data_IF_619375560101
#
_entry.id   IF_619375560101
#
_cell.length_a   1.000
_cell.length_b   1.000
_cell.length_c   1.000
_cell.angle_alpha   90.00
_cell.angle_beta   90.00
_cell.angle_gamma   90.00
#
_symmetry.space_group_name_H-M   'P 1'
#
loop_
_entity.id
_entity.type
_entity.pdbx_description
1 polymer ?
#
# COMPACT_ATOMS: atom_id res chain seq x y z
N UNK A 1 -10.46 10.13 -21.90
CA UNK A 1 -10.20 8.38 -20.88
C UNK A 1 -10.02 8.95 -19.56
N UNK A 2 -10.12 8.54 -18.80
CA UNK A 2 -9.74 8.64 -17.44
C UNK A 2 -8.56 7.37 -17.45
N UNK A 3 -7.62 7.84 -16.75
CA UNK A 3 -5.98 7.06 -16.68
C UNK A 3 -6.66 5.51 -15.96
N UNK A 4 -6.50 3.94 -16.77
CA UNK A 4 -7.14 3.17 -16.38
C UNK A 4 -6.54 2.73 -14.65
N UNK A 5 -7.33 2.28 -13.83
CA UNK A 5 -7.18 1.94 -12.47
C UNK A 5 -6.18 1.12 -12.11
N UNK A 6 -5.57 0.24 -12.94
CA UNK A 6 -4.69 -0.27 -13.12
C UNK A 6 -3.34 0.24 -12.86
N UNK A 7 -3.70 1.51 -12.65
CA UNK A 7 -2.12 2.51 -13.18
C UNK A 7 -2.29 3.57 -11.75
N UNK A 8 -2.33 3.07 -10.32
CA UNK A 8 -2.62 3.77 -9.34
C UNK A 8 -2.21 3.32 -7.82
N UNK A 9 -0.50 2.86 -8.18
CA UNK A 9 -0.23 2.25 -6.50
C UNK A 9 0.13 2.81 -5.89
N UNK A 10 0.41 4.35 -5.99
CA UNK A 10 0.29 5.04 -4.79
C UNK A 10 -1.39 4.70 -4.23
N UNK A 11 -1.86 4.96 -4.57
CA UNK A 11 -3.55 4.26 -3.65
C UNK A 11 -3.44 3.01 -2.75
N UNK A 12 -2.75 2.07 -3.50
CA UNK A 12 -2.57 1.03 -2.61
C UNK A 12 -1.90 1.27 -1.22
N UNK A 13 -0.89 2.01 -1.37
CA UNK A 13 0.30 2.36 0.24
C UNK A 13 -0.82 3.23 0.85
N UNK A 14 -1.16 4.35 -0.11
CA UNK A 14 -2.31 5.10 0.81
C UNK A 14 -3.73 4.39 1.14
N UNK A 15 -4.15 3.83 0.83
CA UNK A 15 -5.47 2.99 1.41
C UNK A 15 -4.47 1.63 2.68
N UNK A 16 -3.62 1.19 2.74
CA UNK A 16 -2.98 -0.20 3.18
C UNK A 16 -1.72 0.18 3.20
N UNK A 17 -0.37 0.24 2.37
CA UNK A 17 0.61 -0.45 2.97
C UNK A 17 0.31 -1.73 3.25
N UNK A 18 -0.21 -2.46 3.50
CA UNK A 18 0.01 -4.24 3.73
C UNK A 18 0.39 -4.83 2.21
N UNK A 19 0.96 -6.46 2.78
CA UNK A 19 1.47 -7.35 1.89
C UNK A 19 0.28 -7.66 1.80
N UNK A 20 -0.62 -8.42 2.68
CA UNK A 20 -1.34 -9.26 2.63
C UNK A 20 -2.79 -9.69 2.11
N UNK A 21 -3.41 -7.71 1.40
CA UNK A 21 -4.43 -7.73 0.32
C UNK A 21 -4.39 -7.25 -0.41
N UNK A 22 -2.27 -7.30 -1.04
CA UNK A 22 -2.05 -6.37 -2.04
C UNK A 22 -2.97 -6.75 -3.28
N UNK A 23 -3.02 -8.14 -3.61
CA UNK A 23 -3.79 -8.84 -4.90
C UNK A 23 -5.39 -8.76 -4.93
N UNK A 24 -6.07 -8.80 -3.61
CA UNK A 24 -7.50 -8.10 -3.88
C UNK A 24 -7.89 -7.07 -3.93
N UNK A 25 -6.86 -5.75 -2.93
CA UNK A 25 -6.85 -4.65 -2.90
C UNK A 25 -6.97 -3.74 -4.37
N UNK A 26 -5.78 -4.10 -5.04
CA UNK A 26 -5.22 -3.43 -6.23
C UNK A 26 -7.01 -3.88 -7.05
N UNK A 27 -7.13 -5.05 -7.24
CA UNK A 27 -8.35 -5.64 -8.22
C UNK A 27 -9.62 -4.45 -7.84
N UNK A 28 -10.07 -4.47 -6.44
CA UNK A 28 -11.26 -3.66 -6.02
C UNK A 28 -11.22 -2.29 -6.15
N UNK A 29 -9.91 -1.62 -6.04
CA UNK A 29 -9.75 -0.39 -6.36
C UNK A 29 -10.20 0.06 -7.44
N UNK A 30 -9.34 -1.41 -8.80
CA UNK A 30 -9.57 -1.10 -10.33
C UNK A 30 -11.53 -1.03 -10.34
N UNK A 31 -11.88 -2.49 -9.98
CA UNK A 31 -13.36 -2.47 -10.07
C UNK A 31 -14.25 -1.26 -9.70
N UNK A 32 -13.87 -0.50 -8.60
CA UNK A 32 -14.57 0.45 -8.12
C UNK A 32 -14.82 1.74 -8.94
N UNK A 33 -13.13 1.92 -9.28
CA UNK A 33 -12.63 3.08 -9.95
C UNK A 33 -13.67 3.07 -11.62
N UNK A 34 -13.59 1.92 -12.29
CA UNK A 34 -13.89 1.85 -13.35
C UNK A 34 -15.43 2.00 -13.10
N UNK A 35 -16.40 1.32 -12.23
CA UNK A 35 -17.54 1.57 -11.73
C UNK A 35 -17.76 2.94 -11.48
N UNK A 36 -17.56 3.69 -11.20
CA UNK A 36 -17.21 5.20 -10.94
C UNK A 36 -16.96 6.26 -11.82
N UNK A 37 -16.13 5.59 -13.05
CA UNK A 37 -16.59 6.25 -14.34
C UNK A 37 -17.65 6.07 -15.54
N UNK A 38 -18.23 4.48 -15.00
CA UNK A 38 -19.08 4.67 -15.79
C UNK A 38 -20.27 4.98 -15.27
N UNK A 39 -20.29 5.12 -13.91
CA UNK A 39 -21.65 5.96 -13.26
C UNK A 39 -22.09 7.25 -13.80
N UNK A 40 -23.90 7.19 -13.63
CA UNK A 40 -23.91 8.50 -13.97
C UNK A 40 -23.70 9.79 -13.15
N UNK A 41 -22.97 10.73 -14.03
CA UNK A 41 -22.44 12.17 -13.31
C UNK A 41 -22.88 12.63 -12.15
N UNK A 42 -24.30 12.43 -12.49
CA UNK A 42 -25.72 12.90 -11.46
C UNK A 42 -25.64 12.07 -10.21
N UNK A 43 -25.20 11.02 -10.21
CA UNK A 43 -25.25 10.02 -9.21
C UNK A 43 -24.18 10.60 -8.03
N UNK A 44 -23.14 10.90 -8.95
CA UNK A 44 -21.77 11.75 -8.03
C UNK A 44 -21.69 12.56 -7.47
N UNK A 45 -22.49 14.04 -8.32
CA UNK A 45 -22.50 14.95 -7.74
C UNK A 45 -23.03 16.22 -8.70
N UNK A 46 -23.65 17.51 -8.39
CA UNK A 46 -24.40 17.94 -9.18
C UNK A 46 -23.33 18.88 -10.17
N UNK A 47 -22.00 18.83 -9.99
CA UNK A 47 -20.47 20.16 -10.21
C UNK A 47 -19.43 18.72 -9.89
N UNK A 48 -18.34 19.21 -10.70
CA UNK A 48 -16.86 18.32 -10.57
C UNK A 48 -16.60 18.38 -9.53
N UNK A 49 -16.32 19.00 -8.59
CA UNK A 49 -16.17 19.31 -7.21
C UNK A 49 -16.49 17.96 -6.34
N UNK A 50 -18.34 18.45 -6.42
CA UNK A 50 -18.99 17.34 -5.64
C UNK A 50 -18.75 15.28 -6.51
N UNK A 51 -18.66 15.58 -7.76
CA UNK A 51 -18.38 14.45 -8.20
C UNK A 51 -17.36 13.99 -8.13
N UNK A 52 -15.87 14.57 -7.59
CA UNK A 52 -14.38 14.41 -7.14
C UNK A 52 -14.61 13.79 -6.06
N UNK A 53 -15.51 14.80 -4.97
CA UNK A 53 -15.51 14.52 -3.57
C UNK A 53 -16.03 12.88 -3.20
N UNK A 54 -17.39 12.81 -3.99
CA UNK A 54 -17.88 11.82 -3.75
C UNK A 54 -16.83 10.09 -4.31
N UNK A 55 -15.99 10.42 -5.12
CA UNK A 55 -15.24 9.56 -5.86
C UNK A 55 -14.15 9.39 -4.95
N UNK A 56 -13.67 10.42 -4.42
CA UNK A 56 -12.47 10.21 -2.98
C UNK A 56 -13.33 9.32 -1.97
N UNK A 57 -14.65 9.74 -1.54
CA UNK A 57 -15.51 9.47 -0.51
C UNK A 57 -15.45 7.60 -0.51
N UNK A 58 -15.83 7.41 -2.05
CA UNK A 58 -16.24 5.64 -1.81
C UNK A 58 -14.42 5.03 -2.15
N UNK A 59 -13.59 5.89 -3.02
CA UNK A 59 -12.27 4.84 -2.81
C UNK A 59 -11.83 5.05 -1.03
N UNK A 60 -11.96 6.05 -0.42
CA UNK A 60 -11.41 6.03 1.10
C UNK A 60 -12.11 4.83 1.60
N UNK A 61 -13.55 3.65 1.21
CA UNK A 61 -13.66 3.09 1.70
C UNK A 61 -13.19 1.51 1.69
N UNK A 62 -12.30 1.33 0.87
CA UNK A 62 -11.61 0.42 0.73
C UNK A 62 -10.14 0.43 1.41
N UNK A 63 -10.05 1.41 2.23
CA UNK A 63 -9.31 1.57 3.32
C UNK A 63 -8.88 0.45 3.98
N UNK A 64 -7.62 -0.39 4.67
CA UNK A 64 -7.74 -1.20 5.55
C UNK A 64 -8.26 -0.24 6.76
N UNK A 65 -8.39 -0.89 7.93
CA UNK A 65 -8.75 -0.71 9.08
C UNK A 65 -7.46 0.46 9.48
N UNK A 66 -8.14 1.24 10.71
CA UNK A 66 -6.96 1.84 11.62
C UNK A 66 -6.34 1.50 12.53
N UNK A 67 -5.30 1.04 12.54
CA UNK A 67 -4.47 0.15 13.56
C UNK A 67 -4.28 1.47 14.82
N UNK A 68 -3.52 2.85 14.32
CA UNK A 68 -3.01 4.15 15.24
C UNK A 68 -3.76 4.92 14.88
N UNK A 69 -4.68 5.61 16.05
CA UNK A 69 -5.31 6.66 15.61
C UNK A 69 -4.54 8.07 15.39
N UNK A 70 -5.39 8.88 14.43
CA UNK A 70 -4.77 10.21 14.84
C UNK A 70 -5.51 11.52 14.50
N UNK A 71 -5.84 12.31 14.88
CA UNK A 71 -6.72 14.01 15.22
C UNK A 71 -7.20 14.22 14.01
N UNK A 72 -6.40 14.65 13.28
CA UNK A 72 -6.72 15.37 11.71
C UNK A 72 -5.64 14.68 10.77
N UNK A 73 -5.91 13.64 9.81
CA UNK A 73 -5.67 13.04 8.81
C UNK A 73 -6.45 13.08 7.76
N UNK A 74 -5.61 13.50 6.47
CA UNK A 74 -6.82 12.75 5.45
C UNK A 74 -5.65 11.99 4.00
N UNK A 75 -6.14 11.28 3.55
CA UNK A 75 -6.39 10.65 2.41
C UNK A 75 -6.55 12.19 1.36
N UNK A 76 -5.56 12.76 0.78
CA UNK A 76 -5.26 13.01 -0.93
C UNK A 76 -5.29 12.68 -1.99
N UNK A 77 -6.35 12.55 -2.55
CA UNK A 77 -6.28 12.38 -4.41
C UNK A 77 -5.76 14.10 -5.01
N UNK A 78 -4.88 13.83 -6.50
CA UNK A 78 -5.00 14.76 -7.27
C UNK A 78 -5.27 14.37 -8.52
N UNK A 79 -6.20 15.33 -9.61
CA UNK A 79 -7.09 15.06 -10.47
C UNK A 79 -5.98 15.59 -11.77
N UNK A 80 -5.47 15.40 -12.73
CA UNK A 80 -4.62 16.14 -13.51
C UNK A 80 -5.44 16.78 -14.68
N UNK A 81 -6.65 16.43 -14.68
CA UNK A 81 -7.40 16.51 -15.75
C UNK A 81 -8.47 17.25 -15.64
N UNK A 82 -9.12 18.58 -16.03
CA UNK A 82 -10.17 19.54 -15.10
C UNK A 82 -11.47 18.33 -15.59
N UNK A 83 -11.48 17.37 -16.25
CA UNK A 83 -12.29 16.45 -16.36
C UNK A 83 -12.51 15.41 -15.57
N UNK A 84 -11.41 15.32 -14.92
CA UNK A 84 -10.87 14.04 -14.65
C UNK A 84 -11.98 13.68 -13.10
N UNK A 85 -12.65 12.66 -12.50
CA UNK A 85 -13.17 12.36 -11.53
C UNK A 85 -13.00 10.76 -10.73
N UNK A 86 -11.45 10.40 -10.81
CA UNK A 86 -11.06 9.26 -10.18
C UNK A 86 -9.50 10.03 -10.59
N UNK A 87 -8.97 10.21 -9.14
CA UNK A 87 -7.19 11.23 -8.90
C UNK A 87 -6.41 10.31 -9.91
N UNK A 88 -5.38 10.96 -10.25
CA UNK A 88 -4.43 9.99 -10.98
C UNK A 88 -3.19 9.85 -9.32
N UNK A 89 -3.30 10.96 -8.76
CA UNK A 89 -2.22 10.55 -7.49
C UNK A 89 -2.84 11.03 -5.85
N UNK A 90 -2.15 9.46 -5.12
CA UNK A 90 -2.73 9.83 -4.02
C UNK A 90 -1.30 10.02 -2.59
N UNK A 91 -1.33 10.57 -1.62
CA UNK A 91 -0.76 11.14 -0.60
C UNK A 91 -2.07 10.80 0.62
N UNK A 92 -0.99 11.61 1.64
CA UNK A 92 -2.01 11.20 3.17
C UNK A 92 -0.96 12.54 3.83
N UNK A 93 -2.04 13.44 4.31
CA UNK A 93 -1.48 14.53 4.80
C UNK A 93 -2.23 14.29 6.61
N UNK A 94 -0.89 14.13 7.14
CA UNK A 94 -0.77 13.96 8.89
C UNK A 94 -0.96 15.36 9.44
N UNK A 95 -1.88 16.21 9.02
CA UNK A 95 -2.31 17.34 9.84
C UNK A 95 -2.17 17.68 11.45
N UNK A 96 -2.22 16.79 12.65
CA UNK A 96 -2.05 16.69 13.80
C UNK A 96 -0.50 16.86 13.78
N UNK A 97 0.27 16.06 12.86
CA UNK A 97 1.90 16.04 13.26
C UNK A 97 2.61 17.02 12.23
N UNK A 98 1.93 17.64 10.97
CA UNK A 98 2.04 18.48 10.16
C UNK A 98 3.16 17.93 9.00
N UNK A 99 2.85 16.73 8.82
CA UNK A 99 3.48 15.94 7.58
C UNK A 99 2.72 15.61 6.91
N UNK A 100 3.25 15.53 5.47
CA UNK A 100 3.09 14.82 3.96
C UNK A 100 3.30 13.61 4.07
N UNK A 101 3.10 12.46 3.71
CA UNK A 101 3.72 10.95 3.71
C UNK A 101 3.03 10.93 1.85
N UNK A 102 4.18 10.55 1.08
CA UNK A 102 3.42 10.13 -0.35
C UNK A 102 4.40 9.36 -0.36
N UNK A 103 4.32 8.23 -1.36
CA UNK A 103 5.00 7.19 -2.50
C UNK A 103 5.19 7.35 -3.33
N UNK A 104 6.68 6.88 -4.05
CA UNK A 104 7.19 6.91 -5.55
C UNK A 104 6.99 5.80 -6.29
N UNK A 105 6.38 4.81 -7.37
CA UNK A 105 6.64 3.98 -7.69
C UNK A 105 8.13 3.09 -7.89
N UNK A 106 8.86 3.71 -7.92
CA UNK A 106 10.09 3.37 -8.41
C UNK A 106 11.17 3.30 -6.67
N UNK A 107 10.64 4.00 -5.72
CA UNK A 107 11.49 4.38 -4.16
C UNK A 107 10.71 2.86 -3.43
N UNK A 108 12.04 2.22 -2.83
CA UNK A 108 12.13 1.73 -1.43
C UNK A 108 11.82 1.93 -0.16
N UNK A 109 11.42 3.29 -0.43
CA UNK A 109 11.34 3.98 0.79
C UNK A 109 10.02 5.19 0.87
N UNK A 110 9.29 5.40 1.54
CA UNK A 110 8.49 6.49 2.13
C UNK A 110 9.00 7.61 1.63
N UNK A 111 8.69 8.80 1.20
CA UNK A 111 8.77 10.74 0.96
C UNK A 111 7.78 10.93 2.05
N UNK A 112 8.49 11.46 3.10
CA UNK A 112 8.30 12.57 4.13
C UNK A 112 8.38 13.83 3.89
N UNK A 113 7.38 14.78 3.35
CA UNK A 113 7.58 16.16 3.41
C UNK A 113 6.90 16.46 5.09
N UNK A 114 7.69 17.64 5.66
CA UNK A 114 7.98 18.81 7.02
C UNK A 114 6.40 19.43 7.06
N UNK A 115 5.52 19.15 5.47
CA UNK A 115 4.67 20.22 5.59
C UNK A 115 2.94 19.58 4.97
N UNK A 116 1.83 20.06 5.61
CA UNK A 116 0.56 20.06 4.98
C UNK A 116 0.50 20.62 3.78
N UNK A 117 -0.68 21.10 2.92
CA UNK A 117 -1.58 21.22 1.77
C UNK A 117 -2.38 22.40 2.92
N UNK A 118 -2.09 23.62 2.17
CA UNK A 118 -3.65 24.81 2.87
C UNK A 118 -4.73 24.51 2.20
N UNK A 119 -5.37 24.12 3.04
CA UNK A 119 -7.12 24.29 1.94
C UNK A 119 -6.89 25.76 0.78
N UNK A 120 -7.20 25.23 -0.42
CA UNK A 120 -7.27 26.17 -1.68
C UNK A 120 -6.00 26.75 -2.02
N UNK A 121 -5.09 26.24 -1.61
CA UNK A 121 -3.82 27.05 -2.34
C UNK A 121 -3.14 25.64 -2.67
N UNK A 122 -2.21 25.59 -3.72
CA UNK A 122 -1.36 24.46 -4.95
C UNK A 122 -0.58 24.01 -3.89
N UNK A 123 -0.02 22.72 -3.98
CA UNK A 123 0.30 21.97 -2.85
C UNK A 123 1.28 20.91 -4.01
N UNK A 124 2.74 20.94 -3.44
CA UNK A 124 3.86 19.81 -3.98
C UNK A 124 3.64 18.67 -3.03
N UNK A 125 2.86 17.85 -3.49
CA UNK A 125 3.15 16.37 -2.40
C UNK A 125 4.81 16.07 -2.48
N UNK A 126 5.18 14.81 -1.73
CA UNK A 126 6.53 14.76 -2.02
C UNK A 126 7.60 14.20 -3.17
N UNK A 127 6.23 13.69 -3.92
CA UNK A 127 7.30 12.78 -5.37
C UNK A 127 6.73 13.33 -6.58
N UNK A 128 5.83 14.50 -6.95
CA UNK A 128 5.52 15.26 -7.60
C UNK A 128 6.58 16.24 -8.33
N UNK A 129 6.96 16.42 -9.33
CA UNK A 129 8.24 17.38 -10.03
C UNK A 129 7.34 18.65 -9.68
N UNK A 130 6.35 19.08 -9.95
CA UNK A 130 5.66 20.40 -9.95
C UNK A 130 4.25 20.34 -8.78
N UNK A 131 4.06 21.69 -8.32
CA UNK A 131 2.81 21.80 -7.74
C UNK A 131 1.41 21.29 -7.95
N UNK A 132 0.41 20.32 -7.43
CA UNK A 132 -0.65 20.42 -7.91
C UNK A 132 -1.74 21.83 -7.78
N UNK A 133 -2.60 21.98 -8.67
CA UNK A 133 -3.39 23.23 -8.01
C UNK A 133 -4.24 22.69 -7.86
N UNK A 134 -4.52 23.72 -6.56
CA UNK A 134 -5.62 23.77 -5.76
C UNK A 134 -6.70 23.03 -5.87
N UNK A 135 -7.20 23.59 -6.60
CA UNK A 135 -8.66 23.03 -7.07
C UNK A 135 -9.03 21.57 -7.82
N UNK A 136 -7.57 21.12 -7.99
CA UNK A 136 -7.29 19.61 -8.44
C UNK A 136 -6.90 18.65 -7.60
N UNK A 137 -7.10 19.36 -6.18
CA UNK A 137 -6.62 18.77 -4.86
C UNK A 137 -8.26 18.46 -4.06
N UNK A 138 -8.36 16.99 -4.02
CA UNK A 138 -9.82 16.81 -2.96
C UNK A 138 -9.31 15.93 -1.84
N UNK A 139 -9.48 16.26 -0.63
CA UNK A 139 -9.12 15.58 0.58
C UNK A 139 -10.23 15.06 1.43
N UNK A 140 -9.94 13.81 2.02
CA UNK A 140 -11.23 13.40 2.71
C UNK A 140 -10.86 12.61 4.37
N UNK A 141 -11.39 12.83 5.14
CA UNK A 141 -10.98 12.63 5.96
C UNK A 141 -10.64 11.51 7.02
N UNK A 142 -9.71 10.66 7.06
CA UNK A 142 -9.71 9.75 7.83
C UNK A 142 -8.93 9.61 8.88
N UNK A 143 -9.60 8.00 9.97
CA UNK A 143 -9.48 8.47 11.72
C UNK A 143 -7.89 8.19 11.80
N UNK A 144 -6.89 7.64 11.01
CA UNK A 144 -5.48 7.47 11.60
C UNK A 144 -4.53 6.38 10.29
N UNK A 145 -3.68 5.72 10.83
CA UNK A 145 -2.84 4.93 10.21
C UNK A 145 -3.19 3.39 10.27
N UNK A 146 -3.18 2.66 8.96
CA UNK A 146 -3.03 1.41 8.72
C UNK A 146 -2.39 0.56 9.44
N UNK A 147 -2.40 -0.55 9.81
CA UNK A 147 -1.20 -1.44 9.92
C UNK A 147 -0.12 -1.63 9.32
N UNK A 148 -0.46 -1.87 7.94
CA UNK A 148 1.39 -1.70 6.66
C UNK A 148 1.54 -0.33 6.77
N UNK A 149 1.12 0.73 6.90
CA UNK A 149 1.57 2.33 7.10
C UNK A 149 2.23 2.32 8.15
N UNK A 150 2.06 1.93 9.65
CA UNK A 150 2.99 1.87 10.35
C UNK A 150 3.87 1.04 10.45
N UNK A 151 3.88 -0.32 9.86
CA UNK A 151 5.13 -1.24 10.05
C UNK A 151 6.21 -0.45 8.64
N UNK A 152 5.56 0.00 7.48
CA UNK A 152 6.49 0.81 6.73
C UNK A 152 7.07 2.15 7.34
N UNK A 153 6.46 2.81 8.74
CA UNK A 153 6.62 4.42 8.37
C UNK A 153 7.51 3.49 9.56
N UNK A 154 8.04 2.76 10.82
CA UNK A 154 8.41 2.28 11.39
C UNK A 154 9.67 2.10 11.19
N UNK A 155 9.56 0.71 10.23
CA UNK A 155 10.78 -0.14 10.01
C UNK A 155 11.29 0.89 8.44
N UNK A 156 10.98 1.83 7.89
CA UNK A 156 11.60 2.56 6.73
C UNK A 156 12.07 1.69 5.48
N UNK A 157 11.15 0.77 5.36
CA UNK A 157 11.30 0.16 4.53
C UNK A 157 9.58 -0.63 3.43
N UNK A 158 9.65 0.03 2.69
CA UNK A 158 8.59 -0.44 1.52
C UNK A 158 8.89 -2.40 1.20
N UNK A 159 7.99 -3.04 1.64
CA UNK A 159 8.72 -4.28 0.88
C UNK A 159 8.34 -4.44 -0.61
N UNK A 160 9.16 -5.64 -0.76
CA UNK A 160 9.39 -5.38 -2.40
C UNK A 160 7.92 -6.05 -3.28
N UNK A 161 7.19 -6.95 -2.32
CA UNK A 161 6.00 -7.07 -3.24
C UNK A 161 5.32 -6.07 -2.98
N UNK A 162 5.15 -5.06 -2.17
CA UNK A 162 4.88 -3.53 -2.48
C UNK A 162 5.13 -3.00 -4.09
N UNK A 163 6.79 -2.80 -4.03
CA UNK A 163 7.35 -2.34 -5.30
C UNK A 163 7.02 -3.52 -6.55
N UNK A 164 6.84 -4.66 -6.75
CA UNK A 164 6.03 -5.16 -7.71
C UNK A 164 4.48 -5.07 -7.71
N UNK A 165 3.89 -4.51 -7.27
CA UNK A 165 2.45 -4.40 -7.06
C UNK A 165 2.41 -2.73 -7.94
N UNK A 166 3.22 -2.08 -7.64
CA UNK A 166 3.46 -1.20 -8.00
C UNK A 166 4.18 -0.78 -9.84
N UNK A 167 4.57 -1.92 -10.39
CA UNK A 167 5.21 -1.97 -11.71
C UNK A 167 4.40 -2.71 -12.43
N UNK A 168 3.85 -3.70 -11.77
CA UNK A 168 2.30 -4.24 -12.80
C UNK A 168 1.36 -3.19 -12.51
N UNK A 169 1.27 -2.35 -12.20
CA UNK A 169 0.18 -1.16 -11.97
C UNK A 169 0.99 -0.07 -13.46
N UNK A 170 2.03 -0.06 -13.24
CA UNK A 170 2.54 0.32 -14.27
C UNK A 170 2.65 0.22 -16.13
N UNK A 171 2.50 -1.34 -15.86
CA UNK A 171 2.20 -2.12 -16.64
C UNK A 171 1.52 -2.40 -17.93
N UNK A 172 0.23 -1.58 -16.55
CA UNK A 172 -1.21 -1.24 -16.72
C UNK A 172 -1.38 -0.60 -17.35
N UNK A 173 -0.49 0.24 -17.28
CA UNK A 173 -0.77 2.02 -17.97
C UNK A 173 -0.61 1.79 -19.57
N UNK A 174 0.37 1.37 -19.80
CA UNK A 174 0.99 1.35 -20.95
C UNK A 174 0.03 0.37 -21.82
N UNK A 175 -0.36 -0.61 -21.36
CA UNK A 175 -1.70 -1.85 -22.17
C UNK A 175 -3.03 -0.82 -22.37
N UNK A 176 -3.13 -0.07 -21.62
CA UNK A 176 -4.61 1.05 -21.71
C UNK A 176 -4.38 1.91 -22.23
N UNK A 177 -3.18 2.73 -22.51
CA UNK A 177 -2.83 3.82 -23.75
C UNK A 177 -2.99 3.27 -24.85
N UNK A 178 -2.32 1.87 -24.97
CA UNK A 178 -2.43 0.84 -26.30
C UNK A 178 -3.48 0.94 -26.55
N UNK A 179 -4.98 0.16 -25.82
CA UNK A 179 -5.97 0.07 -25.94
C UNK A 179 -7.18 0.93 -26.36
N UNK A 180 -6.53 2.29 -25.94
CA UNK A 180 -6.89 3.57 -25.99
C UNK A 180 -6.19 4.30 -27.50
N UNK A 181 -5.44 3.87 -27.76
CA UNK A 181 -4.65 4.00 -29.16
C UNK A 181 -4.97 3.58 -30.36
N UNK A 182 -5.55 1.88 -30.14
CA UNK A 182 -5.92 1.34 -31.25
C UNK A 182 -7.74 1.27 -31.67
N UNK A 183 -8.07 1.66 -30.49
CA UNK A 183 -9.84 2.77 -30.54
C UNK A 183 -9.86 3.62 -31.46
N UNK A 184 -9.07 4.85 -30.62
CA UNK A 184 -8.69 5.94 -31.69
C UNK A 184 -8.51 6.04 -33.13
N UNK A 185 -7.31 5.01 -33.45
CA UNK A 185 -7.23 4.46 -34.51
C UNK A 185 -7.91 3.70 -35.71
N UNK A 186 -8.72 2.94 -34.91
CA UNK A 186 -9.70 2.52 -35.38
C UNK A 186 -10.52 3.50 -35.85
N UNK A 187 -11.18 4.44 -35.06
CA UNK A 187 -12.22 5.52 -35.52
C UNK A 187 -11.50 6.02 -36.69
N UNK A 188 -10.77 6.70 -36.55
CA UNK A 188 -9.74 7.08 -37.94
C UNK A 188 -9.79 6.54 -39.29
N UNK A 189 -9.26 5.02 -39.02
CA UNK A 189 -9.69 4.30 -40.16
C UNK A 189 -10.69 4.14 -40.90
N UNK A 190 -12.05 3.92 -40.13
CA UNK A 190 -13.40 3.59 -40.17
C UNK A 190 -14.47 4.81 -40.08
N UNK A 191 -14.14 6.05 -40.11
CA UNK A 191 -15.25 7.39 -40.36
C UNK A 191 -15.95 7.52 -41.00
N UNK A 192 -16.46 6.46 -41.74
CA UNK A 192 -17.59 5.95 -42.49
C UNK A 192 -18.98 6.14 -41.44
N UNK A 193 -18.34 4.43 -40.10
CA UNK A 193 -18.86 4.25 -39.09
C UNK A 193 -19.02 5.21 -38.24
N UNK A 194 -18.20 6.25 -37.85
CA UNK A 194 -18.59 7.59 -36.90
C UNK A 194 -18.81 8.78 -37.62
N UNK A 195 -19.69 8.77 -37.99
CA UNK A 195 -20.50 10.00 -39.29
C UNK A 195 -20.20 11.33 -38.13
N UNK A 196 -20.61 11.38 -36.88
CA UNK A 196 -20.28 12.84 -36.03
C UNK A 196 -18.48 12.78 -35.81
N UNK A 197 -17.85 11.84 -35.98
CA UNK A 197 -16.08 12.11 -36.53
C UNK A 197 -16.09 12.71 -37.59
N UNK A 198 -16.43 12.25 -38.55
CA UNK A 198 -16.43 12.31 -39.81
C UNK A 198 -16.40 14.29 -40.69
N UNK A 199 -15.69 14.74 -39.98
CA UNK A 199 -15.51 16.00 -40.27
C UNK A 199 -14.65 16.47 -39.77
N UNK A 200 -13.78 17.79 -40.45
CA UNK A 200 -12.47 18.40 -40.05
C UNK A 200 -11.91 18.17 -38.84
N UNK A 201 -12.98 18.76 -38.09
CA UNK A 201 -12.58 19.10 -36.50
C UNK A 201 -12.72 17.65 -35.92
N UNK A 202 -13.59 16.68 -36.62
CA UNK A 202 -13.55 15.09 -35.54
C UNK A 202 -12.24 14.40 -35.89
N UNK A 203 -11.54 14.90 -37.35
CA UNK A 203 -10.66 13.97 -37.33
C UNK A 203 -9.30 14.66 -36.81
N UNK A 204 -9.68 16.03 -36.98
CA UNK A 204 -8.18 16.64 -36.54
C UNK A 204 -8.17 16.31 -34.76
N UNK A 205 -9.52 15.95 -34.52
CA UNK A 205 -9.43 15.39 -33.09
C UNK A 205 -8.60 14.53 -32.61
N UNK A 206 -9.19 13.47 -33.56
CA UNK A 206 -8.50 12.04 -32.92
C UNK A 206 -6.98 11.57 -33.73
N UNK A 207 -7.02 12.42 -34.75
CA UNK A 207 -5.06 12.55 -35.08
C UNK A 207 -4.38 13.23 -33.59
N UNK A 208 -4.74 14.20 -33.21
CA UNK A 208 -4.20 14.84 -32.14
C UNK A 208 -4.36 13.45 -30.47
N UNK A 209 -5.32 13.01 -30.65
CA UNK A 209 -5.16 11.69 -29.70
C UNK A 209 -4.35 10.85 -30.23
N UNK A 210 -4.67 10.25 -31.26
CA UNK A 210 -3.35 9.02 -31.82
C UNK A 210 -2.11 9.67 -31.21
N UNK A 211 -1.81 10.47 -31.91
CA UNK A 211 -0.81 11.24 -31.25
C UNK A 211 0.22 11.36 -29.70
N UNK A 212 -1.38 12.31 -29.06
CA UNK A 212 -1.35 11.59 -27.73
C UNK A 212 -0.84 10.69 -26.81
N UNK A 213 -1.81 9.58 -27.48
CA UNK A 213 -1.05 8.40 -26.70
C UNK A 213 0.20 7.83 -27.36
N UNK A 214 0.39 7.58 -28.12
CA UNK A 214 1.76 7.57 -28.75
C UNK A 214 2.68 8.52 -27.75
N UNK A 215 2.51 9.37 -27.96
CA UNK A 215 3.59 9.99 -26.51
C UNK A 215 3.56 9.61 -25.18
N UNK A 216 2.55 9.40 -24.84
CA UNK A 216 2.43 8.59 -23.47
C UNK A 216 2.61 7.24 -23.31
N UNK A 217 2.32 6.14 -24.25
CA UNK A 217 2.76 5.21 -24.18
C UNK A 217 4.54 5.12 -24.16
N UNK A 218 4.99 5.98 -24.89
CA UNK A 218 6.23 5.99 -24.71
C UNK A 218 7.04 6.50 -23.69
N UNK A 219 6.56 7.29 -22.90
CA UNK A 219 6.73 8.22 -21.58
C UNK A 219 6.77 6.94 -20.78
N UNK A 220 5.76 5.78 -20.59
CA UNK A 220 5.36 5.34 -19.86
C UNK A 220 6.05 4.05 -19.83
N UNK A 221 6.33 3.86 -20.74
CA UNK A 221 7.74 2.78 -20.98
C UNK A 221 8.83 2.96 -20.78
N UNK A 222 9.34 4.37 -21.08
CA UNK A 222 10.57 4.78 -20.37
C UNK A 222 10.50 5.02 -19.08
N UNK A 223 9.23 5.36 -18.21
CA UNK A 223 9.24 5.16 -16.69
C UNK A 223 9.42 3.71 -16.17
N UNK A 224 9.10 2.87 -17.16
CA UNK A 224 8.73 1.65 -16.48
C UNK A 224 9.99 0.77 -16.84
N UNK A 225 10.88 1.35 -17.79
CA UNK A 225 12.17 0.46 -17.82
C UNK A 225 13.46 1.44 -16.60
N UNK A 226 13.36 3.05 -16.31
CA UNK A 226 13.80 3.45 -15.26
C UNK A 226 13.15 2.35 -13.81
N UNK A 227 12.25 2.39 -13.73
CA UNK A 227 11.72 1.23 -12.69
C UNK A 227 12.29 0.42 -12.37
N UNK A 228 12.46 -0.67 -13.43
CA UNK A 228 12.91 -1.71 -13.66
C UNK A 228 14.76 -1.97 -13.63
N UNK A 229 15.15 -1.45 -13.91
CA UNK A 229 16.57 -0.75 -14.53
C UNK A 229 17.09 -0.38 -12.84
N UNK A 230 16.36 0.58 -12.22
CA UNK A 230 16.80 1.18 -10.65
C UNK A 230 16.13 0.83 -10.00
N UNK A 231 16.01 -0.51 -10.34
CA UNK A 231 15.48 -1.37 -8.45
C UNK A 231 16.70 -1.14 -7.82
N UNK A 232 16.68 -0.22 -6.46
CA UNK A 232 17.78 0.30 -6.09
C UNK A 232 17.91 -0.41 -4.82
N UNK A 233 19.30 -0.96 -4.63
CA UNK A 233 19.85 -1.28 -3.45
C UNK A 233 20.06 0.48 -3.08
N UNK A 234 18.74 1.07 -2.25
CA UNK A 234 18.83 2.28 -1.28
C UNK A 234 19.01 3.70 -2.13
N UNK A 235 18.26 4.04 -3.39
CA UNK A 235 19.22 5.36 -3.37
C UNK A 235 19.30 6.24 -2.72
N UNK A 236 20.24 7.11 -2.75
CA UNK A 236 20.71 8.24 -2.55
C UNK A 236 19.19 9.24 -2.43
N UNK A 237 18.75 10.03 -1.58
CA UNK A 237 17.73 10.87 -1.54
C UNK A 237 18.04 12.38 -2.93
N UNK A 238 17.53 12.12 -3.79
CA UNK A 238 17.85 13.46 -4.75
C UNK A 238 18.66 14.41 -3.86
N UNK A 239 19.55 15.30 -4.42
CA UNK A 239 20.41 16.77 -3.75
C UNK A 239 19.34 17.67 -3.48
N UNK A 240 18.99 17.99 -2.05
CA UNK A 240 18.45 18.78 -2.06
C UNK A 240 18.28 20.02 -2.39
N UNK A 241 17.30 21.12 -2.77
CA UNK A 241 17.89 22.90 -3.47
C UNK A 241 18.24 23.09 -1.49
N UNK A 242 18.27 24.36 -1.12
CA UNK A 242 18.35 24.77 0.04
C UNK A 242 17.24 25.47 0.67
N UNK A 243 15.55 24.46 -0.13
CA UNK A 243 14.94 24.85 0.77
C UNK A 243 13.57 23.38 0.81
N UNK A 244 14.84 22.34 0.73
CA UNK A 244 13.77 21.28 0.92
C UNK A 244 13.35 20.88 1.88
N UNK A 245 11.95 20.59 2.55
CA UNK A 245 11.41 20.26 3.53
C UNK A 245 11.09 18.98 3.75
N UNK A 246 11.90 18.32 2.78
CA UNK A 246 12.16 16.11 2.48
C UNK A 246 13.07 16.26 4.27
N UNK A 247 11.64 15.06 4.56
CA UNK A 247 12.81 14.34 5.50
C UNK A 247 13.27 13.24 5.45
N UNK A 248 14.57 13.21 5.80
CA UNK A 248 15.22 12.22 5.78
C UNK A 248 14.80 10.84 7.29
N UNK A 249 13.88 9.92 6.84
CA UNK A 249 13.53 9.32 7.87
C UNK A 249 14.92 8.69 8.16
N UNK A 250 15.82 8.34 8.02
CA UNK A 250 17.27 7.69 8.82
C UNK A 250 17.61 8.46 9.80
N UNK A 251 17.40 9.92 9.65
CA UNK A 251 18.02 11.01 10.57
C UNK A 251 17.60 10.76 11.53
N UNK A 252 18.14 11.03 13.21
CA UNK A 252 17.71 11.09 14.64
C UNK A 252 16.60 11.82 14.96
N UNK A 253 16.11 12.98 14.21
CA UNK A 253 14.84 13.68 15.14
C UNK A 253 14.04 14.03 13.83
N UNK A 254 13.60 13.18 12.89
CA UNK A 254 12.42 13.49 12.46
C UNK A 254 11.13 13.81 12.91
N UNK A 255 10.06 14.94 12.17
CA UNK A 255 8.53 15.21 12.75
C UNK A 255 8.03 13.65 13.06
N UNK A 256 8.67 12.75 11.81
CA UNK A 256 7.64 11.39 11.24
C UNK A 256 8.14 10.44 12.78
N UNK A 257 9.30 11.03 13.18
CA UNK A 257 9.46 9.97 14.75
C UNK A 257 8.61 10.13 15.69
N UNK A 258 8.36 11.66 16.15
CA UNK A 258 7.67 12.31 16.85
C UNK A 258 6.15 11.34 16.58
N UNK A 259 5.51 11.74 15.19
CA UNK A 259 4.40 11.19 14.94
C UNK A 259 4.52 9.68 15.09
N UNK A 260 5.15 9.00 15.16
CA UNK A 260 4.87 7.53 15.54
C UNK A 260 5.52 7.04 16.64
N UNK A 261 5.95 7.82 17.47
CA UNK A 261 6.36 7.61 19.18
C UNK A 261 5.35 7.12 19.38
N UNK A 262 4.37 7.33 19.57
CA UNK A 262 3.21 6.57 19.96
C UNK A 262 2.68 5.46 19.51
N UNK A 263 2.43 5.02 18.02
CA UNK A 263 2.43 3.67 17.51
C UNK A 263 3.87 2.95 18.15
N UNK A 264 4.97 3.47 18.19
CA UNK A 264 5.94 2.33 18.24
C UNK A 264 5.75 1.97 20.24
N UNK A 265 5.67 2.87 20.58
CA UNK A 265 5.12 2.64 22.46
C UNK A 265 4.13 1.59 22.50
N UNK A 266 3.13 2.14 21.68
CA UNK A 266 2.31 0.78 21.94
C UNK A 266 2.53 -0.74 21.48
N UNK A 267 3.32 -0.61 20.39
CA UNK A 267 3.53 -2.35 20.13
C UNK A 267 4.37 -2.82 20.69
N UNK A 268 5.51 -2.18 21.62
CA UNK A 268 6.49 -2.73 22.72
C UNK A 268 5.45 -2.75 23.64
N UNK A 269 4.48 -2.04 24.38
CA UNK A 269 3.71 -2.99 25.16
C UNK A 269 2.67 -3.62 24.81
N UNK A 270 2.23 -4.05 23.89
CA UNK A 270 1.55 -5.31 22.85
C UNK A 270 2.35 -6.63 23.22
N UNK A 271 3.82 -6.51 22.34
CA UNK A 271 5.29 -7.14 22.76
C UNK A 271 5.11 -7.98 23.86
N UNK A 272 5.48 -7.11 25.13
CA UNK A 272 5.44 -7.04 26.29
C UNK A 272 4.62 -7.97 27.09
N UNK A 273 3.53 -7.71 27.31
CA UNK A 273 2.30 -8.37 27.55
C UNK A 273 2.00 -9.72 26.53
N UNK A 274 2.54 -9.91 25.65
CA UNK A 274 2.23 -10.85 24.63
C UNK A 274 3.72 -12.30 25.48
N UNK A 275 4.59 -11.35 25.79
CA UNK A 275 6.35 -12.34 26.78
C UNK A 275 5.74 -12.27 27.98
N UNK A 276 4.60 -11.54 28.59
CA UNK A 276 4.26 -11.45 30.05
C UNK A 276 3.38 -13.28 30.00
N UNK A 277 2.27 -13.20 29.27
CA UNK A 277 1.19 -14.17 28.96
C UNK A 277 1.91 -15.36 28.81
N UNK A 278 3.03 -15.84 27.70
CA UNK A 278 3.45 -16.89 27.61
C UNK A 278 4.82 -17.15 28.74
N UNK A 279 5.16 -16.47 29.62
CA UNK A 279 5.81 -16.82 30.67
C UNK A 279 5.08 -16.86 32.06
N UNK A 280 3.98 -16.40 32.07
CA UNK A 280 2.75 -16.88 33.09
C UNK A 280 2.47 -18.48 32.62
N UNK A 281 1.99 -18.36 31.55
CA UNK A 281 1.60 -20.29 30.79
C UNK A 281 2.76 -20.93 30.98
N UNK A 282 3.99 -20.44 31.25
CA UNK A 282 5.12 -21.63 31.33
C UNK A 282 5.40 -21.90 32.91
N UNK A 283 4.96 -20.49 33.56
CA UNK A 283 5.11 -21.13 35.23
C UNK A 283 3.86 -21.21 35.78
N UNK A 284 3.02 -21.36 34.83
CA UNK A 284 1.93 -22.23 35.62
C UNK A 284 2.23 -24.12 35.14
N UNK A 285 2.56 -24.03 33.98
CA UNK A 285 2.85 -25.89 33.23
C UNK A 285 4.00 -26.42 34.31
N UNK A 286 5.23 -25.50 34.89
CA UNK A 286 6.14 -25.65 36.07
C UNK A 286 5.52 -25.91 37.45
N UNK A 287 4.10 -25.77 37.73
CA UNK A 287 4.12 -26.15 38.68
C UNK A 287 4.54 -27.95 39.31
N UNK A 288 4.96 -28.34 40.57
CA UNK A 288 5.76 -29.41 40.51
C UNK A 288 4.90 -30.67 40.62
N UNK A 289 5.35 -31.67 39.54
CA UNK A 289 4.35 -33.06 39.79
C UNK A 289 4.81 -32.97 40.90
N UNK A 290 4.83 -33.17 42.22
CA UNK A 290 5.10 -33.93 43.83
C UNK A 290 4.72 -35.73 43.19
N UNK A 291 5.81 -36.10 42.70
CA UNK A 291 5.53 -37.32 42.77
C UNK A 291 5.64 -38.00 44.21
N UNK A 292 5.06 -38.54 44.83
CA UNK A 292 4.86 -39.31 45.86
C UNK A 292 5.97 -40.30 45.63
N UNK A 293 7.15 -40.19 45.52
CA UNK A 293 8.38 -41.11 45.75
C UNK A 293 8.24 -42.38 46.46
N UNK A 294 7.45 -43.43 46.56
CA UNK A 294 7.23 -44.94 46.91
C UNK A 294 8.24 -45.70 46.66
N UNK A 295 9.76 -45.50 47.35
CA UNK A 295 10.11 -46.88 47.30
C UNK A 295 10.14 -48.33 46.96
N UNK A 296 10.24 -48.75 45.97
CA UNK A 296 10.58 -50.10 46.56
C UNK A 296 12.10 -50.56 45.35
N UNK A 297 12.96 -51.11 46.38
CA UNK A 297 13.92 -51.72 46.34
C UNK A 297 14.60 -52.02 44.85
N UNK A 298 15.97 -52.32 44.84
CA UNK A 298 16.77 -53.33 43.85
C UNK A 298 16.69 -53.11 42.41
N UNK A 299 17.51 -52.29 41.56
CA UNK A 299 18.61 -53.33 41.09
C UNK A 299 19.50 -51.96 39.90
N UNK A 300 20.80 -52.37 40.63
CA UNK A 300 21.83 -51.84 40.00
C UNK A 300 22.33 -52.61 38.73
N UNK A 301 22.09 -51.50 37.73
CA UNK A 301 22.85 -52.50 36.16
C UNK A 301 22.35 -51.25 35.17
N UNK A 302 22.87 -50.71 34.61
CA UNK A 302 22.58 -49.86 32.72
C UNK A 302 23.05 -48.74 32.74
N UNK A 303 23.65 -47.58 33.78
CA UNK A 303 24.28 -46.72 33.74
C UNK A 303 25.51 -46.33 33.40
N UNK A 304 26.14 -47.19 32.38
CA UNK A 304 27.24 -47.51 31.32
C UNK A 304 27.35 -47.59 30.04
N UNK A 305 25.85 -47.20 29.29
CA UNK A 305 26.03 -47.17 28.26
C UNK A 305 24.81 -45.97 27.15
N UNK A 306 24.51 -44.92 28.24
CA UNK A 306 23.75 -44.09 27.51
C UNK A 306 25.01 -42.44 27.41
N UNK A 307 25.85 -42.57 27.80
CA UNK A 307 26.79 -41.44 27.82
C UNK A 307 27.81 -41.23 26.22
N UNK A 308 27.04 -41.99 25.39
CA UNK A 308 27.75 -41.79 23.81
C UNK A 308 26.45 -41.72 22.64
N UNK A 309 25.27 -41.00 22.94
CA UNK A 309 24.06 -40.59 22.16
C UNK A 309 23.81 -39.24 22.43
N UNK A 310 23.97 -38.61 24.41
CA UNK A 310 23.63 -37.22 24.35
C UNK A 310 24.19 -36.03 23.35
N UNK A 311 25.70 -35.97 23.18
CA UNK A 311 26.12 -35.53 22.40
C UNK A 311 26.03 -35.41 20.69
N UNK A 312 25.01 -35.86 19.94
CA UNK A 312 24.41 -35.54 18.75
C UNK A 312 22.98 -35.30 18.63
N UNK A 313 22.13 -35.32 19.84
CA UNK A 313 20.82 -34.79 19.37
C UNK A 313 20.75 -33.20 20.26
N UNK A 314 21.36 -32.59 20.43
CA UNK A 314 21.51 -31.19 20.81
C UNK A 314 22.03 -30.37 19.67
N UNK A 315 22.11 -31.05 18.74
CA UNK A 315 22.17 -29.75 16.99
C UNK A 315 21.54 -30.66 16.11
N UNK A 316 20.14 -30.76 16.71
CA UNK A 316 19.28 -31.15 15.26
C UNK A 316 17.68 -31.37 15.70
N UNK A 317 17.42 -30.92 16.47
CA UNK A 317 16.15 -30.78 16.83
C UNK A 317 15.93 -29.06 17.12
N UNK A 318 15.82 -28.18 15.83
CA UNK A 318 15.49 -26.90 15.70
C UNK A 318 15.05 -26.86 14.39
N UNK A 319 14.78 -27.76 13.52
CA UNK A 319 13.79 -27.88 12.44
C UNK A 319 13.01 -29.40 12.14
N UNK A 320 11.93 -28.76 11.85
CA UNK A 320 11.03 -29.94 11.17
C UNK A 320 10.53 -31.03 12.91
N UNK A 321 9.55 -30.25 12.86
CA UNK A 321 7.61 -31.41 12.92
C UNK A 321 6.88 -30.55 14.37
N UNK A 322 6.45 -29.79 14.08
CA UNK A 322 4.84 -29.94 14.86
C UNK A 322 3.78 -29.83 13.58
N UNK A 323 3.42 -30.41 12.98
CA UNK A 323 2.39 -30.81 12.10
C UNK A 323 1.63 -32.16 12.59
N UNK A 324 0.39 -31.89 12.92
CA UNK A 324 -0.27 -33.09 13.00
C UNK A 324 -0.53 -33.78 14.24
N UNK A 325 -0.97 -33.54 15.24
CA UNK A 325 -3.05 -33.97 15.64
C UNK A 325 -2.55 -34.76 16.82
N UNK A 326 -3.92 -35.01 17.15
CA UNK A 326 -5.62 -35.28 16.86
C UNK A 326 -5.90 -35.46 18.19
N UNK A 327 -6.93 -35.04 18.80
CA UNK A 327 -8.63 -35.40 18.52
C UNK A 327 -9.64 -34.25 19.07
N UNK A 328 -10.37 -34.41 18.42
CA UNK A 328 -11.80 -34.50 18.76
C UNK A 328 -12.76 -35.05 17.46
N UNK A 329 -13.70 -35.87 18.15
CA UNK A 329 -14.40 -37.22 17.12
C UNK A 329 -15.35 -36.62 17.10
N UNK A 330 -15.70 -37.12 15.76
CA UNK A 330 -17.54 -37.27 15.49
C UNK A 330 -18.70 -37.11 16.50
N UNK A 331 -19.70 -36.38 15.35
CA UNK A 331 -20.80 -37.46 15.23
C UNK A 331 -21.78 -36.30 13.80
N UNK A 332 -21.90 -37.21 12.84
CA UNK A 332 -22.65 -36.89 11.58
C UNK A 332 -23.27 -38.33 11.57
N UNK A 333 -24.41 -38.49 12.01
CA UNK A 333 -25.36 -39.89 11.81
C UNK A 333 -27.16 -39.51 12.40
N UNK A 334 -27.78 -39.61 10.75
CA UNK A 334 -29.01 -39.51 11.20
C UNK A 334 -29.99 -38.55 11.00
N UNK A 335 -29.87 -37.50 9.53
CA UNK A 335 -31.01 -37.26 9.05
C UNK A 335 -31.15 -36.93 7.88
#
# INVERSE_FOLDING_TARGET
MPYPIEEQACSTWALSGDESRATNLHEEFSELTQEIIRMDRNDLGNNLQEQRQEAMRRISELRDPTEYEVGEMYLCGAFMNDDDIVPSHYWIEDRTHGITIDTFINRDSVVVVDRVGVDGEDFQPGCEAEDVDAHNIVRVPITGYTKGQVDILTNYIRPENVINSVIEAKRGEINSSRRALQETQYMLDHLDEFPHRNNRAGIESLQRDVLKFQNRIVEQQNELEELQQNRPERPALPESGDDDLRIDITQGDSLLKTAMQGALLQRQNERREEVEEVEEVREEVREPIREEVREPERNRSLLSSLNSTLGKFVMGIATIALVAGVTYTMTNQNK
#
